data_IF_504720259690
#
_entry.id   IF_504720259690
#
_cell.length_a   1.000
_cell.length_b   1.000
_cell.length_c   1.000
_cell.angle_alpha   90.00
_cell.angle_beta   90.00
_cell.angle_gamma   90.00
#
_symmetry.space_group_name_H-M   'P 1'
#
loop_
_entity.id
_entity.type
_entity.pdbx_description
1 polymer ?
#
# COMPACT_ATOMS: atom_id res chain seq x y z
N UNK A 1 -8.25 -22.02 12.97
CA UNK A 1 -7.81 -21.93 10.97
C UNK A 1 -7.60 -20.54 11.26
N UNK A 2 -6.32 -19.94 10.79
CA UNK A 2 -5.99 -18.72 10.90
C UNK A 2 -6.74 -17.47 9.90
N UNK A 3 -7.46 -16.81 10.13
CA UNK A 3 -7.71 -16.06 9.23
C UNK A 3 -7.04 -15.68 7.61
N UNK A 4 -7.03 -15.94 6.35
CA UNK A 4 -6.19 -15.37 5.45
C UNK A 4 -6.25 -14.27 5.37
N UNK A 5 -5.24 -13.78 5.79
CA UNK A 5 -4.95 -12.08 5.15
C UNK A 5 -5.40 -11.53 3.74
N UNK A 6 -5.86 -10.63 3.41
CA UNK A 6 -5.71 -10.60 1.77
C UNK A 6 -4.49 -9.79 1.45
N UNK A 7 -3.54 -9.82 0.38
CA UNK A 7 -2.68 -9.34 0.22
C UNK A 7 -2.89 -8.51 -1.07
N UNK A 8 -2.62 -6.86 -1.24
CA UNK A 8 -2.79 -6.42 -2.35
C UNK A 8 -1.48 -5.67 -2.79
N UNK A 9 -0.86 -5.76 -4.01
CA UNK A 9 0.13 -5.38 -4.70
C UNK A 9 -0.27 -3.59 -5.34
N UNK A 10 0.25 -2.55 -5.14
CA UNK A 10 0.05 -1.61 -5.78
C UNK A 10 0.91 -1.06 -6.25
N UNK A 11 0.94 -0.52 -7.29
CA UNK A 11 1.98 0.24 -8.19
C UNK A 11 2.11 1.64 -8.46
N UNK A 12 3.08 2.24 -8.88
CA UNK A 12 2.84 4.17 -8.36
C UNK A 12 2.31 3.83 -6.75
N UNK A 13 2.55 3.19 -5.97
CA UNK A 13 2.15 3.47 -5.08
C UNK A 13 2.40 4.91 -4.05
N UNK A 14 3.44 5.51 -4.48
CA UNK A 14 4.31 6.81 -3.70
C UNK A 14 3.54 8.42 -3.90
N UNK A 15 2.75 7.81 -5.24
CA UNK A 15 2.04 9.38 -5.28
C UNK A 15 0.81 9.12 -5.67
N UNK A 16 -0.16 10.21 -6.36
CA UNK A 16 -1.40 10.50 -6.73
C UNK A 16 -2.54 9.35 -6.74
N UNK A 17 -2.70 8.52 -7.66
CA UNK A 17 -4.49 7.67 -7.57
C UNK A 17 -3.63 6.54 -6.97
N UNK A 18 -2.49 5.87 -6.92
CA UNK A 18 -1.57 4.63 -6.38
C UNK A 18 -1.67 5.00 -4.87
N UNK A 19 -1.59 6.00 -4.31
CA UNK A 19 -1.07 6.24 -3.11
C UNK A 19 -2.39 6.54 -2.02
N UNK A 20 -3.27 7.00 -2.83
CA UNK A 20 -4.86 6.62 -2.07
C UNK A 20 -5.26 5.74 -2.58
N UNK A 21 -5.47 4.53 -3.01
CA UNK A 21 -5.37 3.11 -3.29
C UNK A 21 -5.04 2.40 -2.43
N UNK A 22 -3.60 2.28 -2.04
CA UNK A 22 -2.48 2.10 -1.22
C UNK A 22 -3.25 2.54 0.31
N UNK A 23 -3.76 3.76 0.72
CA UNK A 23 -4.29 3.91 2.19
C UNK A 23 -5.29 3.36 2.03
N UNK A 24 -6.37 2.97 1.04
CA UNK A 24 -7.38 2.57 1.16
C UNK A 24 -7.59 1.38 1.43
N UNK A 25 -6.89 0.24 0.92
CA UNK A 25 -6.67 -1.06 0.89
C UNK A 25 -5.87 -1.13 2.45
N UNK A 26 -5.20 -0.33 3.34
CA UNK A 26 -4.49 -0.72 4.23
C UNK A 26 -5.56 -0.37 5.37
N UNK A 27 -6.46 0.66 5.30
CA UNK A 27 -7.64 0.35 5.97
C UNK A 27 -8.86 -0.42 6.10
N UNK A 28 -8.81 -1.14 5.02
CA UNK A 28 -9.60 -2.01 4.51
C UNK A 28 -8.64 -3.37 5.17
N UNK A 29 -7.83 -3.37 5.79
CA UNK A 29 -6.91 -4.94 6.60
C UNK A 29 -6.40 -5.40 5.82
N UNK A 30 -5.90 -4.94 4.69
CA UNK A 30 -5.59 -5.57 4.03
C UNK A 30 -3.70 -5.81 4.02
N UNK A 31 -2.88 -7.17 3.94
CA UNK A 31 -1.44 -6.49 4.00
C UNK A 31 -0.93 -6.27 2.59
N UNK A 32 -0.11 -4.54 2.51
CA UNK A 32 0.44 -4.41 1.36
C UNK A 32 1.78 -4.35 0.68
N UNK A 33 2.12 -4.34 -0.79
CA UNK A 33 2.84 -4.58 -1.14
C UNK A 33 3.13 -2.98 -2.02
N UNK A 34 3.90 -2.17 -1.65
CA UNK A 34 4.04 -0.71 -2.13
C UNK A 34 5.03 -0.78 -3.53
N UNK A 35 4.78 -0.85 -4.58
CA UNK A 35 5.69 -0.50 -6.04
C UNK A 35 6.11 0.99 -7.01
N UNK A 36 7.27 0.67 -6.94
CA UNK A 36 7.43 2.11 -7.68
C UNK A 36 9.08 2.47 -7.89
N UNK A 37 9.24 3.63 -8.70
CA UNK A 37 10.80 3.90 -8.54
C UNK A 37 11.75 4.37 -7.64
N UNK A 38 10.89 5.23 -6.61
CA UNK A 38 11.19 6.39 -6.08
C UNK A 38 11.32 5.47 -4.50
N UNK A 39 12.13 5.21 -3.19
CA UNK A 39 11.75 4.58 -2.04
C UNK A 39 11.44 5.78 -1.07
N UNK A 40 11.55 6.75 -1.19
CA UNK A 40 10.93 8.03 -0.07
C UNK A 40 9.71 8.34 -0.33
N UNK A 41 9.05 8.14 -1.50
CA UNK A 41 7.85 8.11 -1.54
C UNK A 41 6.75 7.04 -1.12
N UNK A 42 7.33 5.78 -1.46
CA UNK A 42 6.93 4.60 -0.73
C UNK A 42 6.92 3.88 0.52
N UNK A 43 7.65 4.71 0.94
CA UNK A 43 8.49 4.86 2.74
C UNK A 43 7.09 5.87 3.34
N UNK A 44 6.95 7.01 2.63
CA UNK A 44 6.08 7.99 3.14
C UNK A 44 4.63 7.36 2.84
N UNK A 45 4.48 7.32 2.05
CA UNK A 45 2.54 6.27 1.92
C UNK A 45 2.59 5.22 3.13
N UNK A 46 3.63 4.14 3.08
CA UNK A 46 4.02 2.95 4.26
C UNK A 46 3.97 3.28 5.69
N UNK A 47 4.32 4.89 5.91
CA UNK A 47 4.07 4.99 7.23
C UNK A 47 2.91 6.04 7.44
N UNK A 48 1.96 6.44 6.53
CA UNK A 48 0.37 7.06 6.68
C UNK A 48 -0.67 6.13 6.55
N UNK A 49 -0.46 4.70 6.33
CA UNK A 49 -1.54 4.11 6.60
C UNK A 49 -1.33 3.20 7.63
#
# INVERSE_FOLDING_TARGET
>A
MAEVQKVALVTGAGSGVGRAVALTLMKAGYALVLSGRRPEPLQKTAAAG
#
